data_IF_723728068341
#
_entry.id   IF_723728068341
#
_cell.length_a   1.000
_cell.length_b   1.000
_cell.length_c   1.000
_cell.angle_alpha   90.00
_cell.angle_beta   90.00
_cell.angle_gamma   90.00
#
_symmetry.space_group_name_H-M   'P 1'
#
loop_
_entity.id
_entity.type
_entity.pdbx_description
1 polymer ?
#
# COMPACT_ATOMS: atom_id res chain seq x y z
N UNK A 1 13.30 -11.86 -8.44
CA UNK A 1 14.47 -12.71 -8.00
C UNK A 1 15.50 -11.78 -6.61
N UNK A 2 15.50 -12.63 -5.36
CA UNK A 2 16.93 -12.17 -4.91
C UNK A 2 17.93 -13.55 -4.61
N UNK A 3 18.95 -13.21 -3.84
CA UNK A 3 19.71 -13.97 -4.39
C UNK A 3 19.85 -15.09 -2.59
N UNK A 4 19.58 -16.29 -3.36
CA UNK A 4 20.04 -17.16 -2.01
C UNK A 4 21.07 -17.08 -1.22
N UNK A 5 21.95 -16.65 -1.29
CA UNK A 5 23.42 -15.98 -0.58
C UNK A 5 23.25 -14.67 -0.66
N UNK A 6 23.09 -14.21 0.42
CA UNK A 6 23.16 -12.26 0.86
C UNK A 6 24.44 -11.58 0.95
N UNK A 7 25.70 -12.93 1.00
CA UNK A 7 26.65 -12.04 0.78
C UNK A 7 27.30 -12.62 -0.17
N UNK A 8 26.96 -12.36 -1.27
CA UNK A 8 27.03 -12.69 -2.67
C UNK A 8 26.88 -11.30 -3.56
N UNK A 9 25.68 -10.58 -2.81
CA UNK A 9 25.70 -9.10 -3.24
C UNK A 9 26.23 -8.10 -2.34
N UNK A 10 26.86 -8.48 -1.06
CA UNK A 10 28.09 -7.97 -0.54
C UNK A 10 28.97 -7.50 -0.91
N UNK A 11 29.66 -9.03 -1.58
CA UNK A 11 30.48 -8.48 -2.29
C UNK A 11 30.88 -8.18 -3.35
N UNK A 12 29.87 -7.98 -4.36
CA UNK A 12 29.52 -7.68 -5.20
C UNK A 12 29.50 -5.80 -5.04
N UNK A 13 28.76 -5.64 -3.86
CA UNK A 13 28.87 -4.17 -3.62
C UNK A 13 30.37 -3.68 -3.51
N UNK A 14 31.29 -4.27 -2.59
CA UNK A 14 32.64 -4.16 -2.30
C UNK A 14 33.32 -3.90 -3.68
N UNK A 15 33.28 -4.99 -4.27
CA UNK A 15 34.11 -4.81 -5.72
C UNK A 15 33.35 -3.75 -6.80
N UNK A 16 32.73 -2.95 -6.44
CA UNK A 16 31.66 -1.97 -6.97
C UNK A 16 30.96 -2.43 -8.37
N UNK A 17 30.59 -3.75 -8.43
CA UNK A 17 29.98 -4.43 -9.19
C UNK A 17 28.34 -4.32 -8.90
N UNK A 18 27.87 -3.91 -8.57
CA UNK A 18 26.38 -3.47 -8.10
C UNK A 18 26.19 -2.30 -7.75
N UNK A 19 24.84 -1.53 -8.53
CA UNK A 19 24.98 -0.33 -8.35
C UNK A 19 24.00 -0.30 -6.70
N UNK A 20 24.09 1.14 -6.09
CA UNK A 20 23.54 0.74 -4.41
C UNK A 20 21.96 0.43 -4.45
N UNK A 21 21.52 0.84 -5.30
CA UNK A 21 19.77 0.64 -6.14
C UNK A 21 19.40 -0.82 -5.76
N UNK A 22 20.52 -1.37 -6.63
CA UNK A 22 20.54 -2.72 -7.20
C UNK A 22 20.93 -3.58 -5.94
N UNK A 23 21.81 -3.21 -5.38
CA UNK A 23 22.13 -3.66 -3.89
C UNK A 23 21.61 -3.86 -3.37
N UNK A 24 20.73 -2.58 -2.27
CA UNK A 24 19.82 -2.46 -1.27
C UNK A 24 18.23 -3.66 -1.48
N UNK A 25 18.11 -3.20 -2.70
CA UNK A 25 17.05 -4.09 -3.25
C UNK A 25 17.31 -5.74 -3.04
N UNK A 26 18.04 -6.15 -3.72
CA UNK A 26 18.26 -7.44 -3.96
C UNK A 26 19.01 -8.30 -3.16
N UNK A 27 19.63 -7.37 -1.59
CA UNK A 27 20.19 -8.01 -0.30
C UNK A 27 18.87 -8.17 0.46
N UNK A 28 18.05 -6.80 0.58
CA UNK A 28 16.58 -6.85 1.30
C UNK A 28 15.56 -8.26 0.89
N UNK A 29 15.23 -8.02 0.07
CA UNK A 29 14.91 -9.48 -0.85
C UNK A 29 16.01 -11.13 -0.80
N UNK A 30 16.97 -10.78 -0.15
CA UNK A 30 17.66 -12.16 0.12
C UNK A 30 16.75 -12.76 1.20
N UNK A 31 16.42 -14.44 1.12
CA UNK A 31 16.08 -15.21 1.39
C UNK A 31 16.69 -15.70 2.80
N UNK A 32 17.58 -15.75 2.73
CA UNK A 32 18.64 -15.28 4.45
C UNK A 32 17.86 -14.45 5.26
N UNK A 33 18.23 -13.09 4.65
CA UNK A 33 17.89 -12.20 5.69
C UNK A 33 16.00 -12.21 5.49
N UNK A 34 14.87 -12.56 5.01
CA UNK A 34 13.97 -12.87 4.91
C UNK A 34 13.14 -13.62 5.81
N UNK A 35 14.46 -14.93 5.89
CA UNK A 35 14.05 -16.13 7.35
C UNK A 35 14.76 -15.82 8.43
N UNK A 36 15.40 -14.72 8.47
CA UNK A 36 16.25 -14.37 9.86
C UNK A 36 15.03 -13.23 10.70
N UNK A 37 13.73 -12.23 9.63
CA UNK A 37 12.69 -11.39 10.30
C UNK A 37 12.45 -11.80 11.34
N UNK A 38 12.44 -11.41 12.57
CA UNK A 38 11.94 -10.99 13.75
C UNK A 38 11.70 -9.38 14.53
N UNK A 39 10.44 -9.58 15.20
CA UNK A 39 10.59 -8.52 16.08
C UNK A 39 11.48 -7.70 16.40
N UNK A 40 11.67 -6.62 16.14
CA UNK A 40 12.86 -5.38 16.68
C UNK A 40 12.07 -4.40 17.98
N UNK A 41 11.35 -4.91 18.09
CA UNK A 41 10.61 -3.87 18.89
C UNK A 41 9.28 -2.78 18.38
N UNK A 42 8.94 -2.36 19.60
CA UNK A 42 7.83 -1.78 19.04
C UNK A 42 7.65 -0.02 19.53
N UNK A 43 6.96 1.29 19.00
CA UNK A 43 7.09 1.95 18.91
C UNK A 43 5.55 2.28 19.58
N UNK A 44 5.53 2.63 21.02
CA UNK A 44 4.15 2.75 21.91
C UNK A 44 3.73 4.29 22.28
N UNK A 45 2.46 4.78 22.06
CA UNK A 45 2.23 6.23 22.39
C UNK A 45 1.18 6.58 21.61
N UNK A 46 0.63 5.67 20.56
CA UNK A 46 -1.28 6.34 20.40
C UNK A 46 -1.77 5.76 21.13
N UNK A 47 -3.43 5.95 20.96
CA UNK A 47 -4.54 5.80 22.23
C UNK A 47 -5.73 5.05 21.50
N UNK A 48 -4.93 4.73 20.21
CA UNK A 48 -6.39 3.67 19.57
C UNK A 48 -5.64 3.15 17.71
N UNK A 49 -6.37 2.24 17.15
CA UNK A 49 -5.72 1.82 16.65
C UNK A 49 -4.69 2.71 15.50
N UNK A 50 -3.42 2.17 15.21
CA UNK A 50 -2.82 2.96 14.47
C UNK A 50 -2.72 2.30 12.59
N UNK A 51 -3.82 2.85 11.76
CA UNK A 51 -4.40 3.00 10.54
C UNK A 51 -2.93 2.53 9.58
N UNK A 52 -1.92 3.86 9.63
CA UNK A 52 -1.33 4.21 8.25
C UNK A 52 0.52 4.14 9.32
N UNK A 53 1.40 4.12 8.77
CA UNK A 53 3.09 4.38 8.82
C UNK A 53 3.34 4.37 7.37
N UNK A 54 4.77 5.73 7.50
CA UNK A 54 5.49 6.07 6.36
C UNK A 54 6.56 6.28 6.86
N UNK A 55 7.98 5.71 6.24
CA UNK A 55 9.45 6.14 6.63
C UNK A 55 9.39 7.43 5.64
N UNK A 56 10.20 8.00 6.20
CA UNK A 56 10.81 9.72 5.35
C UNK A 56 11.61 9.21 4.48
N UNK A 57 11.59 9.51 3.08
CA UNK A 57 12.88 9.47 2.38
C UNK A 57 14.53 9.06 2.90
N UNK A 58 14.85 9.06 3.65
CA UNK A 58 16.41 9.15 4.12
C UNK A 58 15.85 7.62 5.06
N UNK A 59 15.08 7.49 5.61
CA UNK A 59 14.44 6.45 6.59
C UNK A 59 14.59 6.67 7.91
N UNK A 60 15.38 7.78 8.07
CA UNK A 60 15.94 7.97 9.62
C UNK A 60 14.22 8.16 10.27
N UNK A 61 13.20 8.60 9.89
CA UNK A 61 12.13 8.71 10.83
C UNK A 61 11.01 8.29 9.51
N UNK A 62 10.11 7.88 11.09
CA UNK A 62 8.74 7.09 10.66
C UNK A 62 7.66 7.91 11.31
N UNK A 63 6.46 8.25 10.05
CA UNK A 63 5.02 9.30 10.68
C UNK A 63 4.25 7.78 11.05
N UNK A 64 2.93 8.34 11.66
CA UNK A 64 2.14 7.49 12.03
C UNK A 64 0.93 8.33 12.49
N UNK A 65 -0.81 7.60 11.85
CA UNK A 65 -1.56 8.19 11.87
C UNK A 65 -2.40 7.00 12.66
N UNK A 66 -3.39 7.34 13.48
CA UNK A 66 -4.09 6.88 14.35
C UNK A 66 -5.49 7.22 14.16
N UNK A 67 -6.54 6.55 15.10
CA UNK A 67 -8.27 6.61 15.85
C UNK A 67 -8.09 7.61 16.45
N UNK A 68 -6.91 7.97 17.35
CA UNK A 68 -6.66 8.65 18.36
C UNK A 68 -6.73 10.47 18.01
N UNK A 69 -6.45 10.51 16.08
CA UNK A 69 -6.85 11.94 15.74
C UNK A 69 -5.53 12.61 15.96
N UNK A 70 -3.82 11.94 16.74
CA UNK A 70 -2.56 12.32 16.44
C UNK A 70 -2.52 11.53 15.16
N UNK A 71 -1.24 12.95 14.86
CA UNK A 71 -0.15 12.49 14.09
C UNK A 71 1.05 12.33 15.10
N UNK A 72 2.22 11.11 14.64
CA UNK A 72 3.24 11.08 15.77
C UNK A 72 4.21 11.08 14.53
N UNK A 73 5.41 11.71 15.02
CA UNK A 73 6.87 11.53 14.39
C UNK A 73 7.74 10.71 15.35
N UNK A 74 8.22 9.59 14.67
CA UNK A 74 8.87 8.94 15.53
C UNK A 74 10.64 8.58 14.93
N UNK A 75 11.86 8.65 15.86
CA UNK A 75 12.49 7.83 15.73
C UNK A 75 12.34 6.39 16.19
N UNK A 76 12.86 6.13 14.80
CA UNK A 76 12.45 4.60 14.89
C UNK A 76 13.79 3.71 15.80
N UNK A 77 14.65 3.93 15.20
CA UNK A 77 15.56 3.72 15.78
C UNK A 77 16.23 3.76 16.79
N UNK A 78 16.37 4.59 17.61
CA UNK A 78 16.14 4.58 19.16
C UNK A 78 14.81 4.76 20.19
N UNK A 79 13.36 4.07 18.97
CA UNK A 79 12.13 3.91 19.68
C UNK A 79 11.16 5.06 20.19
N UNK A 80 12.34 6.21 20.06
CA UNK A 80 11.60 7.65 20.88
C UNK A 80 10.60 8.37 19.84
N UNK A 81 9.61 8.59 20.97
CA UNK A 81 8.90 9.93 20.07
C UNK A 81 9.28 11.76 19.40
N UNK A 82 9.40 12.00 18.35
CA UNK A 82 10.37 13.27 18.32
C UNK A 82 9.45 14.49 18.16
N UNK A 83 8.10 13.92 17.85
CA UNK A 83 6.97 15.12 17.69
C UNK A 83 5.40 13.96 17.44
N UNK A 84 4.67 15.00 18.21
CA UNK A 84 3.10 15.06 18.19
C UNK A 84 2.06 15.61 18.29
N UNK A 85 1.16 15.87 16.87
CA UNK A 85 0.23 16.88 16.98
C UNK A 85 -1.28 16.13 16.69
N UNK A 86 -2.75 17.47 17.16
CA UNK A 86 -3.77 16.70 16.51
C UNK A 86 -3.58 16.85 15.17
N UNK A 87 -4.11 16.26 14.14
CA UNK A 87 -4.42 16.55 12.98
C UNK A 87 -5.50 17.79 12.88
N UNK A 88 -6.47 17.62 13.55
CA UNK A 88 -7.36 18.32 13.76
C UNK A 88 -8.65 17.58 13.53
N UNK A 89 -8.58 16.77 12.48
CA UNK A 89 -9.49 15.73 12.09
C UNK A 89 -10.75 15.06 13.20
N UNK A 90 -12.00 15.24 12.93
CA UNK A 90 -12.59 15.00 14.04
C UNK A 90 -13.10 13.48 13.87
N UNK A 91 -12.75 12.73 13.12
CA UNK A 91 -12.72 10.47 13.40
C UNK A 91 -11.23 10.64 12.93
N UNK A 92 -11.27 9.49 12.87
CA UNK A 92 -10.00 8.42 13.08
C UNK A 92 -9.28 9.12 10.96
N UNK A 93 -7.98 9.04 11.49
CA UNK A 93 -6.50 8.83 10.63
C UNK A 93 -6.55 7.90 9.86
N UNK A 94 -6.88 7.32 8.32
CA UNK A 94 -6.79 6.48 7.24
C UNK A 94 -5.43 6.25 6.86
N UNK A 95 -4.66 7.52 6.36
CA UNK A 95 -3.62 7.33 5.76
C UNK A 95 -3.09 9.10 6.37
N UNK A 96 -1.65 8.58 6.16
CA UNK A 96 -1.02 9.64 6.82
C UNK A 96 0.13 9.78 5.35
N UNK A 97 0.38 10.73 4.58
CA UNK A 97 1.70 10.92 3.63
C UNK A 97 2.98 11.84 3.81
N UNK A 98 4.36 12.02 3.41
CA UNK A 98 4.99 13.36 3.75
C UNK A 98 5.35 13.23 2.59
N UNK A 99 5.36 15.06 2.41
CA UNK A 99 5.60 15.21 0.86
C UNK A 99 6.86 15.35 0.42
N UNK A 100 7.62 15.04 -0.46
CA UNK A 100 8.70 15.14 -0.74
C UNK A 100 9.31 16.91 -1.19
N UNK A 101 10.08 16.51 -0.81
CA UNK A 101 11.12 18.36 -0.83
C UNK A 101 10.82 19.51 -0.03
N UNK A 102 9.99 18.66 1.61
CA UNK A 102 9.48 20.23 2.20
C UNK A 102 10.47 19.59 3.70
N UNK A 103 11.72 19.12 3.38
CA UNK A 103 12.47 18.50 4.22
C UNK A 103 11.50 17.80 5.43
N UNK A 104 10.59 17.00 5.03
CA UNK A 104 10.04 16.05 5.66
C UNK A 104 8.47 17.04 6.76
N UNK A 105 8.81 18.35 6.50
CA UNK A 105 7.35 19.22 7.11
C UNK A 105 6.46 19.26 7.00
N UNK A 106 6.13 18.40 5.91
CA UNK A 106 4.54 18.85 5.48
C UNK A 106 4.27 17.97 5.18
N UNK A 107 3.18 16.96 5.67
CA UNK A 107 2.46 15.73 6.17
C UNK A 107 1.14 16.13 5.32
N UNK A 108 0.26 15.45 4.72
CA UNK A 108 -1.15 14.80 4.02
C UNK A 108 -1.77 13.92 5.15
N UNK A 109 -2.67 14.25 5.24
CA UNK A 109 -3.64 13.17 6.22
C UNK A 109 -5.09 13.18 5.47
N UNK A 110 -5.67 11.69 5.69
CA UNK A 110 -6.67 11.49 5.01
C UNK A 110 -7.83 10.91 6.46
N UNK A 111 -9.06 11.42 6.81
CA UNK A 111 -9.84 10.40 7.58
C UNK A 111 -11.22 10.13 7.03
N UNK A 112 -11.74 9.10 8.04
CA UNK A 112 -13.32 8.96 8.02
C UNK A 112 -14.38 10.39 7.69
N UNK A 113 -13.60 11.28 8.34
CA UNK A 113 -14.58 12.92 8.38
C UNK A 113 -14.87 12.91 7.28
N UNK A 114 -14.11 12.72 6.07
CA UNK A 114 -13.91 12.89 4.75
C UNK A 114 -13.31 14.01 4.18
N UNK A 115 -12.55 14.60 5.29
CA UNK A 115 -11.08 15.81 4.63
C UNK A 115 -10.34 15.46 4.26
N UNK A 116 -9.19 16.09 3.88
CA UNK A 116 -8.13 15.83 3.53
C UNK A 116 -7.26 17.68 4.28
N UNK A 117 -6.33 17.10 4.99
CA UNK A 117 -5.79 17.78 5.58
C UNK A 117 -3.93 18.06 5.89
N UNK A 118 -3.60 19.24 5.51
CA UNK A 118 -1.93 19.47 5.69
C UNK A 118 -1.87 20.12 7.24
N UNK A 119 -0.77 18.98 7.78
CA UNK A 119 0.01 19.50 8.92
C UNK A 119 1.09 20.49 8.32
N UNK A 120 1.81 21.02 8.14
CA UNK A 120 2.87 22.05 8.11
C UNK A 120 3.79 22.14 9.71
N UNK A 121 4.82 21.53 9.51
CA UNK A 121 5.76 22.13 10.67
C UNK A 121 6.70 23.30 10.20
N UNK A 122 6.55 24.12 11.38
CA UNK A 122 6.97 25.40 11.56
C UNK A 122 8.36 25.34 12.39
N UNK A 123 9.32 26.67 11.89
CA UNK A 123 11.01 26.55 12.35
C UNK A 123 10.52 26.62 13.88
N UNK A 124 9.82 27.22 14.67
CA UNK A 124 9.84 27.44 16.20
C UNK A 124 9.05 26.12 16.94
N UNK A 125 9.00 25.26 15.97
CA UNK A 125 8.04 23.91 16.23
C UNK A 125 6.81 23.91 16.53
N UNK A 126 6.14 25.14 15.80
CA UNK A 126 4.57 25.34 15.86
C UNK A 126 4.08 24.08 14.95
N UNK A 127 2.72 24.55 14.53
CA UNK A 127 2.00 23.23 13.35
C UNK A 127 0.95 24.08 13.10
N UNK A 128 1.03 24.52 11.76
CA UNK A 128 -0.35 24.98 11.15
C UNK A 128 -0.92 23.68 10.59
N UNK A 129 -2.34 23.83 10.99
CA UNK A 129 -3.11 22.57 9.99
C UNK A 129 -3.97 23.20 9.44
N UNK A 130 -3.96 23.00 8.19
CA UNK A 130 -4.88 23.69 7.16
C UNK A 130 -6.02 22.52 6.45
N UNK A 131 -7.22 22.81 6.37
CA UNK A 131 -7.71 21.48 5.72
C UNK A 131 -8.13 22.47 3.70
N UNK A 132 -7.68 20.90 3.03
CA UNK A 132 -7.24 21.12 1.91
C UNK A 132 -8.36 20.81 1.04
N UNK A 133 -9.10 19.92 1.77
CA UNK A 133 -10.29 19.25 0.69
C UNK A 133 -11.30 18.80 1.65
N UNK A 134 -12.55 18.71 1.02
CA UNK A 134 -13.59 17.47 1.74
C UNK A 134 -14.49 16.79 0.39
N UNK A 135 -14.62 15.69 0.97
CA UNK A 135 -15.44 14.63 -0.09
C UNK A 135 -16.28 14.23 0.80
N UNK A 136 -17.64 13.30 -0.08
CA UNK A 136 -18.75 13.34 0.69
C UNK A 136 -18.74 11.94 1.59
N UNK A 137 -17.50 11.02 1.89
CA UNK A 137 -17.19 9.93 2.44
C UNK A 137 -15.99 10.15 2.83
N UNK A 138 -15.80 8.87 3.49
CA UNK A 138 -14.47 8.66 4.05
C UNK A 138 -13.58 8.38 3.18
N UNK A 139 -11.93 9.28 2.92
CA UNK A 139 -10.87 9.40 2.04
C UNK A 139 -9.30 7.83 2.78
N UNK A 140 -9.85 6.81 2.22
CA UNK A 140 -9.32 6.15 2.86
C UNK A 140 -7.95 5.92 2.57
N UNK A 141 -7.13 6.00 1.41
CA UNK A 141 -5.64 6.25 0.63
C UNK A 141 -5.21 7.63 -0.54
N UNK A 142 -3.93 7.83 0.14
CA UNK A 142 -3.47 9.19 -0.53
C UNK A 142 -2.18 8.59 -1.61
N UNK A 143 -2.09 8.94 -2.53
CA UNK A 143 -0.54 8.82 -3.30
C UNK A 143 -0.34 10.19 -3.59
N UNK A 144 1.13 10.92 -3.16
CA UNK A 144 1.58 11.55 -3.54
C UNK A 144 2.34 11.47 -4.64
N UNK A 145 2.29 12.21 -5.20
CA UNK A 145 3.61 12.28 -6.38
C UNK A 145 4.88 12.39 -5.94
N UNK A 146 5.78 11.53 -6.49
CA UNK A 146 7.13 11.49 -6.01
C UNK A 146 8.31 12.68 -6.22
N UNK A 147 7.90 13.51 -7.27
CA UNK A 147 8.48 14.30 -7.88
C UNK A 147 7.88 16.02 -7.67
N UNK A 148 6.90 16.18 -6.23
CA UNK A 148 6.19 17.55 -6.41
C UNK A 148 5.50 17.69 -4.84
N UNK A 149 6.11 18.56 -4.30
CA UNK A 149 5.98 19.24 -3.20
C UNK A 149 4.64 19.36 -2.85
N UNK A 150 3.64 19.80 -3.85
CA UNK A 150 2.61 20.01 -3.79
C UNK A 150 1.26 19.21 -4.49
N UNK A 151 1.37 18.20 -4.93
CA UNK A 151 0.24 17.10 -6.05
C UNK A 151 0.58 15.58 -5.19
N UNK A 152 -0.49 15.78 -4.78
CA UNK A 152 -0.93 14.41 -4.38
C UNK A 152 -2.54 13.73 -4.64
N UNK A 153 -3.12 12.28 -4.62
CA UNK A 153 -4.53 12.18 -5.07
C UNK A 153 -4.63 11.17 -3.60
N UNK A 154 -6.18 11.45 -3.77
CA UNK A 154 -7.04 11.09 -3.10
C UNK A 154 -8.19 9.79 -3.61
N UNK A 155 -8.28 9.00 -3.00
CA UNK A 155 -9.46 7.89 -3.08
C UNK A 155 -10.96 8.56 -2.96
N UNK A 156 -11.32 9.35 -3.52
CA UNK A 156 -12.82 9.84 -3.85
C UNK A 156 -12.95 11.13 -4.78
N UNK A 157 -13.69 11.01 -5.77
CA UNK A 157 -14.24 11.76 -7.09
C UNK A 157 -13.85 13.13 -7.12
N UNK A 158 -13.33 14.11 -7.66
CA UNK A 158 -14.34 14.75 -8.40
C UNK A 158 -14.52 14.42 -10.35
N UNK A 159 -15.27 15.13 -10.59
CA UNK A 159 -16.27 15.88 -10.58
C UNK A 159 -17.74 15.35 -10.57
N UNK A 160 -18.82 15.47 -10.60
CA UNK A 160 -19.85 16.69 -10.67
C UNK A 160 -21.45 16.34 -10.24
N UNK A 161 -21.98 17.54 -9.11
CA UNK A 161 -23.35 16.90 -8.96
C UNK A 161 -24.24 17.77 -9.82
N UNK A 162 -24.71 18.18 -10.75
CA UNK A 162 -25.87 18.55 -11.80
C UNK A 162 -25.80 17.94 -12.79
N UNK A 163 -26.73 17.31 -13.63
CA UNK A 163 -28.02 17.03 -13.87
C UNK A 163 -28.53 16.37 -14.06
N UNK A 164 -30.36 16.16 -14.26
CA UNK A 164 -30.82 15.17 -14.17
C UNK A 164 -30.76 14.40 -15.65
N UNK A 165 -30.19 13.20 -15.62
CA UNK A 165 -30.38 12.30 -16.97
C UNK A 165 -29.78 10.88 -16.67
N UNK A 166 -31.03 9.65 -16.93
CA UNK A 166 -31.13 8.02 -16.79
C UNK A 166 -29.90 7.56 -16.97
N UNK A 167 -29.32 6.11 -16.58
CA UNK A 167 -28.23 5.57 -16.73
C UNK A 167 -26.82 6.57 -16.53
N UNK A 168 -26.15 6.73 -15.65
CA UNK A 168 -24.96 6.48 -15.50
C UNK A 168 -24.64 5.12 -15.09
N UNK A 169 -23.50 4.63 -15.47
CA UNK A 169 -22.89 3.52 -14.55
C UNK A 169 -22.81 3.38 -13.16
N UNK A 170 -22.71 2.60 -12.62
CA UNK A 170 -23.03 2.51 -11.27
C UNK A 170 -22.09 3.30 -10.27
N UNK A 171 -21.84 4.48 -9.52
CA UNK A 171 -20.89 5.09 -9.18
C UNK A 171 -19.83 3.95 -8.20
N UNK A 172 -18.98 3.60 -8.90
CA UNK A 172 -17.80 2.64 -8.02
C UNK A 172 -17.11 3.49 -6.77
N UNK A 173 -17.26 2.98 -5.87
CA UNK A 173 -16.59 3.02 -4.29
C UNK A 173 -14.62 3.21 -4.77
N UNK A 174 -14.06 3.80 -4.73
CA UNK A 174 -12.55 3.66 -4.90
C UNK A 174 -11.95 3.22 -3.31
N UNK A 175 -11.09 2.69 -3.27
CA UNK A 175 -10.68 1.95 -1.79
C UNK A 175 -8.98 2.27 -2.05
N UNK A 176 -8.59 1.66 -2.86
CA UNK A 176 -7.16 2.60 -3.10
C UNK A 176 -6.34 2.62 -4.24
N UNK A 177 -5.24 3.36 -4.77
CA UNK A 177 -4.71 4.26 -5.12
C UNK A 177 -2.96 4.21 -5.06
N UNK A 178 -2.30 3.87 -6.28
CA UNK A 178 -1.10 3.80 -6.34
C UNK A 178 -0.07 4.59 -7.59
N UNK A 179 0.68 5.31 -7.60
CA UNK A 179 1.53 5.80 -8.60
C UNK A 179 2.44 4.82 -8.69
N UNK A 180 3.07 4.54 -10.05
CA UNK A 180 4.03 3.76 -10.73
C UNK A 180 5.42 4.72 -10.34
N UNK A 181 5.88 4.14 -9.45
CA UNK A 181 7.79 5.16 -9.21
C UNK A 181 8.69 5.17 -10.04
N UNK A 182 8.12 4.48 -10.75
CA UNK A 182 9.44 4.69 -12.10
C UNK A 182 8.82 5.55 -13.08
N UNK A 183 7.36 5.63 -13.71
CA UNK A 183 6.82 6.42 -14.67
C UNK A 183 5.67 7.25 -13.71
N UNK A 184 5.66 7.98 -12.78
CA UNK A 184 4.83 8.94 -12.35
C UNK A 184 3.14 9.37 -12.51
N UNK A 185 3.57 9.49 -13.89
CA UNK A 185 2.39 9.93 -15.46
C UNK A 185 1.02 8.90 -15.24
N UNK A 186 1.79 7.07 -14.73
CA UNK A 186 0.78 6.33 -14.27
C UNK A 186 0.26 5.97 -13.25
N UNK A 187 -1.10 6.29 -12.96
CA UNK A 187 -2.06 6.19 -11.44
C UNK A 187 -3.03 4.62 -11.42
N UNK A 188 -2.98 3.96 -10.54
CA UNK A 188 -3.69 2.77 -10.62
C UNK A 188 -4.84 2.98 -9.61
N UNK A 189 -5.71 2.71 -10.04
CA UNK A 189 -6.97 2.74 -8.77
C UNK A 189 -7.66 1.61 -8.55
N UNK A 190 -8.60 0.92 -7.68
CA UNK A 190 -8.67 -0.17 -7.21
C UNK A 190 -9.85 0.14 -6.42
N UNK A 191 -11.32 -0.75 -6.48
CA UNK A 191 -12.49 -0.40 -5.85
C UNK A 191 -13.23 -1.30 -5.41
N UNK A 192 -14.26 -1.01 -5.20
CA UNK A 192 -15.81 -2.07 -5.06
C UNK A 192 -16.03 -2.79 -5.65
N UNK A 193 -15.35 -2.84 -6.85
CA UNK A 193 -15.31 -4.21 -7.93
C UNK A 193 -13.77 -4.57 -8.26
N UNK A 194 -13.96 -5.96 -9.33
CA UNK A 194 -12.93 -6.52 -9.81
C UNK A 194 -11.62 -5.92 -10.64
N UNK A 195 -11.84 -4.75 -11.34
CA UNK A 195 -11.43 -4.23 -12.26
C UNK A 195 -9.99 -3.16 -11.43
N UNK A 196 -8.68 -3.24 -11.42
CA UNK A 196 -7.85 -2.02 -11.28
C UNK A 196 -7.46 -1.57 -12.15
N UNK A 197 -7.24 -0.20 -12.37
CA UNK A 197 -7.32 0.52 -13.28
C UNK A 197 -6.19 1.81 -12.97
N UNK A 198 -5.64 1.63 -14.89
CA UNK A 198 -4.52 2.26 -14.51
C UNK A 198 -4.58 4.08 -15.92
N UNK A 199 -4.60 4.91 -14.97
CA UNK A 199 -4.58 6.00 -15.67
C UNK A 199 -3.47 6.73 -15.73
N UNK A 200 -2.99 7.24 -17.78
CA UNK A 200 -2.45 8.60 -17.90
C UNK A 200 -2.34 9.39 -16.84
N UNK A 201 -2.11 10.47 -15.82
CA UNK A 201 -2.36 12.00 -15.34
C UNK A 201 -2.36 13.10 -16.45
N UNK A 202 -1.18 12.72 -17.68
CA UNK A 202 -1.54 13.49 -18.35
C UNK A 202 -2.93 13.82 -19.60
N UNK A 203 -3.24 12.78 -19.73
CA UNK A 203 -4.51 12.73 -20.44
C UNK A 203 -6.00 13.46 -19.56
N UNK A 204 -5.89 13.41 -18.40
CA UNK A 204 -6.99 13.67 -17.43
C UNK A 204 -7.06 15.08 -17.59
N UNK A 205 -8.55 15.78 -18.54
CA UNK A 205 -8.58 16.65 -19.43
C UNK A 205 -9.34 17.23 -17.95
N UNK A 206 -8.90 18.55 -17.32
CA UNK A 206 -9.51 19.25 -15.79
C UNK A 206 -11.02 20.59 -16.30
N UNK A 207 -10.97 20.04 -17.37
CA UNK A 207 -12.11 21.01 -18.29
C UNK A 207 -13.33 19.75 -17.83
N UNK A 208 -14.86 20.32 -17.85
CA UNK A 208 -15.66 19.92 -17.53
C UNK A 208 -16.39 19.34 -18.87
N UNK A 209 -15.45 18.97 -20.08
CA UNK A 209 -15.86 18.30 -20.98
C UNK A 209 -16.35 16.56 -20.86
N UNK A 210 -17.33 16.57 -21.50
CA UNK A 210 -18.18 15.03 -21.30
C UNK A 210 -17.56 13.88 -21.83
N UNK A 211 -16.29 13.79 -21.90
CA UNK A 211 -15.91 12.09 -22.09
C UNK A 211 -15.43 11.53 -20.93
N UNK A 212 -15.68 10.79 -21.34
CA UNK A 212 -15.52 9.68 -19.93
C UNK A 212 -13.81 9.78 -19.60
N UNK A 213 -13.68 9.11 -18.55
CA UNK A 213 -12.16 9.16 -18.03
C UNK A 213 -12.08 7.65 -18.41
N UNK A 214 -11.18 7.43 -19.78
CA UNK A 214 -10.84 6.31 -19.65
C UNK A 214 -9.55 5.37 -19.71
N UNK A 215 -9.59 4.48 -18.98
CA UNK A 215 -8.11 4.10 -18.75
C UNK A 215 -7.43 3.80 -19.66
N UNK A 216 -5.96 3.15 -19.57
CA UNK A 216 -4.96 3.40 -20.58
C UNK A 216 -4.96 1.79 -20.22
N UNK A 217 -4.97 0.88 -19.17
CA UNK A 217 -4.82 -0.40 -18.85
C UNK A 217 -6.04 -0.78 -18.06
N UNK A 218 -6.28 -2.20 -17.87
CA UNK A 218 -7.61 -2.44 -16.83
C UNK A 218 -6.85 -4.36 -16.58
N UNK A 219 -6.56 -4.38 -15.23
CA UNK A 219 -6.16 -5.50 -14.84
C UNK A 219 -7.23 -6.31 -13.93
N UNK A 220 -7.36 -7.76 -14.04
CA UNK A 220 -8.17 -8.14 -13.65
C UNK A 220 -8.31 -10.02 -14.07
N UNK A 221 -7.72 -10.56 -12.81
CA UNK A 221 -7.71 -12.52 -13.33
C UNK A 221 -9.07 -12.70 -13.96
N UNK A 222 -8.46 -13.71 -14.73
CA UNK A 222 -9.59 -14.51 -16.07
C UNK A 222 -10.88 -14.74 -15.12
N UNK A 223 -10.77 -15.54 -14.35
CA UNK A 223 -11.87 -16.26 -13.63
C UNK A 223 -12.62 -14.85 -12.73
N UNK A 224 -12.12 -14.02 -12.14
CA UNK A 224 -12.95 -13.02 -11.70
C UNK A 224 -13.33 -11.87 -12.19
N UNK A 225 -13.21 -12.13 -13.64
CA UNK A 225 -14.11 -11.08 -14.78
C UNK A 225 -15.83 -11.10 -14.95
N UNK A 226 -16.60 -12.10 -13.91
CA UNK A 226 -17.70 -12.65 -13.82
C UNK A 226 -18.06 -12.67 -12.56
N UNK A 227 -17.45 -12.64 -11.38
CA UNK A 227 -17.37 -12.62 -10.42
C UNK A 227 -17.91 -11.57 -8.84
N UNK A 228 -19.24 -11.66 -8.95
CA UNK A 228 -20.26 -10.64 -8.13
C UNK A 228 -19.41 -10.16 -6.51
N UNK A 229 -19.13 -9.43 -5.96
CA UNK A 229 -18.84 -9.34 -4.62
C UNK A 229 -17.64 -8.76 -3.86
N UNK A 230 -16.88 -9.49 -4.97
CA UNK A 230 -15.06 -8.82 -4.97
C UNK A 230 -14.95 -8.10 -5.46
N UNK A 231 -14.14 -7.31 -4.25
CA UNK A 231 -13.49 -5.83 -4.50
C UNK A 231 -11.68 -6.20 -3.88
N UNK A 232 -10.86 -4.63 -4.68
CA UNK A 232 -9.96 -4.57 -4.73
C UNK A 232 -9.55 -3.35 -2.98
N UNK A 233 -8.79 -4.86 -2.21
CA UNK A 233 -8.41 -3.96 -1.18
C UNK A 233 -6.63 -3.26 -0.71
N UNK A 234 -6.11 -3.61 -1.91
CA UNK A 234 -4.90 -3.47 -2.36
C UNK A 234 -3.90 -3.08 -3.45
N UNK A 235 -3.30 -2.04 -3.57
CA UNK A 235 -2.58 -1.94 -4.67
C UNK A 235 -1.26 -1.32 -4.65
N UNK A 236 -0.17 -1.95 -4.94
CA UNK A 236 1.15 -1.93 -5.46
C UNK A 236 1.89 -1.84 -6.53
N UNK A 237 2.53 -1.10 -6.90
CA UNK A 237 3.39 -1.60 -7.88
C UNK A 237 4.98 -1.51 -7.52
N UNK A 238 5.83 -2.35 -8.48
CA UNK A 238 6.84 -2.71 -8.18
C UNK A 238 7.64 -1.50 -8.71
N UNK A 239 9.43 -1.64 -8.56
CA UNK A 239 10.45 -0.92 -9.19
C UNK A 239 10.44 -0.88 -10.30
N UNK A 240 9.45 -1.79 -10.79
CA UNK A 240 9.80 -2.64 -12.52
C UNK A 240 8.86 -2.20 -13.10
N UNK A 241 7.80 -1.60 -12.79
CA UNK A 241 6.20 -1.17 -12.90
C UNK A 241 5.19 -2.18 -13.16
N UNK A 242 6.10 -3.53 -12.65
CA UNK A 242 4.71 -4.20 -12.25
C UNK A 242 3.66 -4.16 -11.17
N UNK A 243 2.12 -4.82 -11.41
CA UNK A 243 1.18 -4.22 -10.55
C UNK A 243 0.79 -5.45 -9.86
N UNK A 244 0.61 -5.24 -8.31
CA UNK A 244 0.42 -5.93 -7.44
C UNK A 244 -1.08 -5.47 -6.61
N UNK A 245 -1.65 -6.60 -6.87
CA UNK A 245 -3.31 -6.11 -6.60
C UNK A 245 -3.47 -7.37 -5.58
N UNK A 246 -4.26 -7.03 -4.74
CA UNK A 246 -4.89 -7.59 -3.63
C UNK A 246 -6.47 -7.65 -3.15
N UNK A 247 -7.46 -8.28 -3.63
CA UNK A 247 -8.48 -8.77 -3.91
C UNK A 247 -9.18 -9.29 -2.16
N UNK A 248 -10.35 -8.84 -1.90
CA UNK A 248 -11.39 -9.26 -0.75
C UNK A 248 -11.50 -10.63 -0.81
N UNK A 249 -11.39 -11.69 -0.26
CA UNK A 249 -11.76 -12.68 -0.18
C UNK A 249 -10.87 -13.66 -1.00
N UNK A 250 -10.13 -13.39 -2.00
CA UNK A 250 -9.05 -13.62 -3.00
C UNK A 250 -7.41 -13.19 -3.19
N UNK A 251 -6.98 -14.56 -3.63
CA UNK A 251 -5.54 -14.24 -3.66
C UNK A 251 -4.76 -12.88 -3.79
N UNK A 252 -3.67 -12.28 -3.67
CA UNK A 252 -3.26 -11.39 -4.53
C UNK A 252 -2.20 -11.94 -5.94
N UNK A 253 -2.20 -10.95 -6.41
CA UNK A 253 -1.70 -11.34 -8.22
C UNK A 253 -0.99 -10.43 -8.66
N UNK A 254 0.12 -10.70 -9.27
CA UNK A 254 1.24 -10.04 -10.07
C UNK A 254 1.10 -9.89 -11.39
N UNK A 255 0.89 -8.54 -11.75
CA UNK A 255 0.53 -8.37 -13.27
C UNK A 255 1.86 -7.55 -13.86
N UNK A 256 2.51 -8.62 -14.60
CA UNK A 256 3.18 -7.58 -16.05
C UNK A 256 2.36 -6.74 -16.68
N UNK A 257 3.37 -5.41 -17.03
CA UNK A 257 2.80 -4.56 -17.87
C UNK A 257 1.72 -4.98 -19.34
N UNK A 258 2.01 -5.97 -19.62
CA UNK A 258 1.44 -6.51 -20.89
C UNK A 258 0.16 -7.34 -20.40
N UNK A 259 -0.01 -7.59 -19.45
CA UNK A 259 -1.08 -8.61 -18.83
C UNK A 259 -2.43 -8.11 -18.51
N UNK A 260 -2.71 -6.60 -18.96
CA UNK A 260 -3.80 -5.83 -19.14
C UNK A 260 -5.11 -6.30 -19.96
N UNK A 261 -5.67 -6.32 -19.88
CA UNK A 261 -7.21 -5.93 -20.74
C UNK A 261 -7.25 -5.11 -21.50
N UNK A 262 -6.34 -3.95 -21.45
CA UNK A 262 -6.32 -3.13 -22.54
C UNK A 262 -7.54 -1.53 -21.95
N UNK A 263 -8.19 -1.07 -22.25
CA UNK A 263 -8.86 0.42 -22.10
C UNK A 263 -10.75 0.03 -21.75
N UNK A 264 -10.81 -1.29 -22.47
CA UNK A 264 -12.33 -1.67 -22.70
C UNK A 264 -12.10 -3.45 -22.69
N UNK A 265 -12.39 -3.62 -21.45
CA UNK A 265 -11.94 -5.33 -21.14
C UNK A 265 -14.12 -6.06 -21.58
N UNK A 266 -14.71 -5.33 -22.07
CA UNK A 266 -16.17 -5.81 -22.63
C UNK A 266 -16.00 -6.25 -24.22
N UNK A 267 -14.91 -6.04 -24.69
CA UNK A 267 -14.73 -6.29 -25.93
C UNK A 267 -13.59 -6.94 -26.39
N UNK A 268 -13.01 -8.20 -25.50
CA UNK A 268 -11.85 -8.57 -25.92
C UNK A 268 -13.00 -10.09 -26.15
N UNK A 269 -12.77 -10.58 -27.02
CA UNK A 269 -13.12 -11.97 -27.06
C UNK A 269 -12.29 -13.18 -26.27
N UNK A 270 -13.70 -14.06 -26.27
CA UNK A 270 -13.12 -15.30 -25.19
C UNK A 270 -12.16 -15.90 -25.35
N UNK A 271 -11.72 -16.02 -26.99
CA UNK A 271 -10.49 -16.73 -27.53
C UNK A 271 -8.97 -16.01 -27.02
N UNK A 272 -9.37 -14.31 -27.07
CA UNK A 272 -8.17 -13.20 -27.04
C UNK A 272 -7.85 -13.25 -25.07
N UNK A 273 -8.96 -13.18 -24.68
CA UNK A 273 -8.68 -13.61 -23.02
C UNK A 273 -8.21 -15.00 -22.21
N UNK A 274 -8.18 -16.32 -23.33
CA UNK A 274 -7.75 -17.36 -22.92
C UNK A 274 -5.97 -17.03 -23.47
N UNK A 275 -5.86 -16.37 -24.53
CA UNK A 275 -4.38 -16.41 -24.70
C UNK A 275 -3.47 -15.52 -23.51
N UNK A 276 -4.04 -14.69 -22.91
CA UNK A 276 -2.81 -13.72 -21.95
C UNK A 276 -2.52 -14.86 -20.92
N UNK A 277 -1.56 -14.35 -20.95
CA UNK A 277 -0.81 -14.96 -19.66
C UNK A 277 -1.27 -14.76 -18.47
N UNK A 278 -1.61 -16.06 -17.46
CA UNK A 278 -1.92 -15.50 -16.08
C UNK A 278 -0.76 -14.83 -15.22
N UNK A 279 -1.29 -14.05 -14.58
CA UNK A 279 -0.62 -13.64 -13.61
C UNK A 279 -0.17 -14.36 -12.27
N UNK A 280 1.35 -13.90 -11.84
CA UNK A 280 1.58 -14.81 -10.93
C UNK A 280 0.51 -14.76 -10.02
N UNK A 281 0.23 -15.48 -8.68
CA UNK A 281 -0.57 -15.68 -7.72
C UNK A 281 0.23 -15.95 -6.52
N UNK A 282 -0.39 -15.17 -5.17
CA UNK A 282 0.05 -15.41 -3.98
C UNK A 282 -1.11 -15.78 -3.27
N UNK A 283 -0.99 -17.19 -2.70
CA UNK A 283 -1.86 -17.71 -1.58
C UNK A 283 -1.70 -17.34 -1.04
N UNK A 284 -3.39 -17.97 0.21
CA UNK A 284 -3.85 -17.86 2.00
C UNK A 284 -3.14 -16.63 2.39
N UNK A 285 -3.31 -15.18 1.81
CA UNK A 285 -2.91 -13.72 2.22
C UNK A 285 -4.43 -13.75 3.60
N UNK A 286 -4.11 -13.07 4.64
CA UNK A 286 -5.37 -12.35 5.02
C UNK A 286 -4.63 -11.48 6.16
N UNK A 287 -5.24 -9.89 5.88
CA UNK A 287 -4.95 -8.92 6.37
C UNK A 287 -5.44 -9.00 8.04
N UNK A 288 -5.37 -9.89 8.64
CA UNK A 288 -5.84 -10.58 9.59
C UNK A 288 -4.26 -10.66 11.10
N UNK A 289 -3.50 -11.37 10.27
CA UNK A 289 -2.33 -11.77 11.74
C UNK A 289 -1.26 -12.34 10.80
N UNK A 290 -0.67 -11.64 9.66
CA UNK A 290 0.70 -12.97 9.35
C UNK A 290 1.06 -11.77 8.05
N UNK A 291 2.25 -11.01 8.01
CA UNK A 291 3.40 -10.85 7.06
C UNK A 291 4.08 -12.13 6.77
N UNK A 292 4.45 -11.78 5.27
CA UNK A 292 4.73 -12.91 4.21
C UNK A 292 6.01 -12.14 3.58
N UNK A 293 7.13 -12.99 3.45
CA UNK A 293 8.55 -12.85 2.65
C UNK A 293 8.03 -13.63 1.92
N UNK A 294 8.17 -13.39 0.47
CA UNK A 294 8.34 -14.83 -0.81
C UNK A 294 9.23 -13.98 -2.00
N UNK A 295 10.01 -15.20 -2.58
CA UNK A 295 10.84 -15.07 -3.54
C UNK A 295 9.66 -16.28 -4.47
N UNK A 296 9.44 -16.31 -5.36
CA UNK A 296 8.78 -17.42 -6.74
C UNK A 296 7.32 -18.36 -6.05
N UNK A 297 6.82 -17.33 -5.61
CA UNK A 297 5.61 -18.44 -4.70
C UNK A 297 5.90 -19.16 -3.78
N UNK A 298 7.00 -19.09 -3.34
CA UNK A 298 6.79 -20.18 -1.95
C UNK A 298 7.10 -19.09 -0.75
N UNK A 299 6.27 -19.23 0.44
CA UNK A 299 6.08 -18.80 1.68
C UNK A 299 7.76 -19.16 1.97
N UNK A 300 8.56 -18.36 2.80
CA UNK A 300 9.36 -17.79 2.80
C UNK A 300 9.49 -18.04 4.64
N UNK A 301 8.44 -16.98 5.24
CA UNK A 301 8.55 -16.49 6.57
C UNK A 301 6.92 -16.42 6.88
N UNK A 302 6.67 -16.25 8.17
CA UNK A 302 5.33 -16.16 8.84
C UNK A 302 5.91 -15.81 9.83
N UNK A 303 4.80 -14.19 10.21
CA UNK A 303 5.08 -13.51 11.65
C UNK A 303 3.71 -13.42 11.89
N UNK A 304 3.30 -12.71 13.24
CA UNK A 304 2.39 -12.58 14.00
C UNK A 304 2.08 -10.81 14.05
N UNK A 305 1.83 -10.45 13.53
CA UNK A 305 1.59 -9.01 13.33
C UNK A 305 0.69 -8.11 14.29
N UNK A 306 -0.16 -8.21 14.06
CA UNK A 306 -1.43 -8.07 15.27
C UNK A 306 -1.87 -8.90 15.48
N UNK A 307 -3.11 -9.24 16.85
CA UNK A 307 -4.02 -9.71 17.12
C UNK A 307 -5.12 -10.28 16.38
N UNK A 308 -5.93 -9.32 15.41
CA UNK A 308 -7.18 -9.34 14.93
C UNK A 308 -6.85 -8.99 12.91
N UNK A 309 -6.23 -7.44 12.90
CA UNK A 309 -5.37 -7.17 11.51
C UNK A 309 -4.54 -6.33 11.57
N UNK A 310 -3.61 -6.31 10.69
CA UNK A 310 -2.59 -5.75 9.84
C UNK A 310 -3.33 -4.53 8.61
N UNK A 311 -3.60 -3.29 9.09
CA UNK A 311 -3.97 -2.40 8.10
C UNK A 311 -2.72 -1.87 7.17
N UNK A 312 -1.48 -1.54 7.82
CA UNK A 312 -0.67 -1.19 6.97
C UNK A 312 0.79 -2.11 7.46
N UNK A 313 1.61 -1.72 6.24
CA UNK A 313 2.88 -2.38 5.87
C UNK A 313 3.86 -1.24 5.64
N UNK A 314 5.04 -1.14 5.69
CA UNK A 314 5.65 -0.05 4.98
C UNK A 314 6.96 -0.20 5.25
N UNK A 315 8.09 -0.74 4.36
CA UNK A 315 9.25 -1.35 4.20
C UNK A 315 10.55 -0.11 4.05
N UNK A 316 11.21 0.01 4.97
CA UNK A 316 12.19 1.11 5.01
C UNK A 316 12.82 1.17 3.64
N UNK A 317 13.41 2.96 3.42
CA UNK A 317 13.60 2.56 1.72
C UNK A 317 14.76 2.00 1.60
N UNK A 318 15.77 1.66 2.39
CA UNK A 318 16.74 1.42 2.00
C UNK A 318 18.18 0.27 3.13
N UNK A 319 16.87 -0.40 3.66
CA UNK A 319 17.56 -1.40 4.75
C UNK A 319 16.52 -2.51 4.91
N UNK A 320 16.43 -3.78 5.08
CA UNK A 320 16.04 -4.95 5.02
C UNK A 320 14.88 -4.98 6.31
N UNK A 321 14.52 -3.91 6.65
CA UNK A 321 13.73 -3.19 7.76
C UNK A 321 12.01 -2.72 7.51
N UNK A 322 11.24 -2.78 8.15
CA UNK A 322 9.45 -2.81 7.83
C UNK A 322 8.91 -2.46 8.71
N UNK A 323 8.05 -1.34 8.87
CA UNK A 323 7.06 -1.11 10.12
C UNK A 323 5.51 -2.00 9.44
N UNK A 324 5.07 -2.41 10.25
CA UNK A 324 3.46 -2.85 10.61
C UNK A 324 2.80 -2.15 11.57
N UNK A 325 1.57 -1.40 10.88
CA UNK A 325 0.49 -0.87 11.77
C UNK A 325 -0.80 -1.77 11.54
N UNK A 326 -2.09 -1.81 12.81
CA UNK A 326 -3.23 -2.07 12.45
C UNK A 326 -3.84 -2.28 13.69
N UNK A 327 -4.71 -2.87 14.21
CA UNK A 327 -5.82 -2.56 15.09
C UNK A 327 -5.11 -2.41 16.42
N UNK A 328 -3.76 -2.45 16.85
CA UNK A 328 -3.23 -2.45 18.27
C UNK A 328 -2.89 -0.85 18.17
N UNK A 329 -2.64 -0.47 19.12
CA UNK A 329 -2.54 1.13 19.21
C UNK A 329 -0.79 1.44 19.16
N UNK A 330 0.08 0.26 19.19
CA UNK A 330 1.42 0.63 18.53
C UNK A 330 2.08 0.61 17.16
N UNK A 331 3.08 0.41 16.67
CA UNK A 331 3.58 0.09 15.58
C UNK A 331 4.63 -0.59 16.03
N UNK A 332 4.83 -1.98 15.29
CA UNK A 332 5.79 -2.85 15.13
C UNK A 332 6.99 -2.64 13.99
N UNK A 333 8.43 -3.29 14.57
CA UNK A 333 9.30 -2.95 13.60
C UNK A 333 9.78 -4.15 13.27
N UNK A 334 10.63 -4.70 12.68
CA UNK A 334 10.88 -5.88 11.71
C UNK A 334 12.20 -5.65 11.28
N UNK A 335 12.98 -6.58 11.86
CA UNK A 335 14.48 -6.40 11.58
C UNK A 335 15.32 -7.85 11.19
N UNK A 336 16.24 -7.96 10.24
CA UNK A 336 16.94 -9.37 10.32
C UNK A 336 17.54 -9.92 11.60
N UNK A 337 17.06 -9.68 12.44
CA UNK A 337 17.94 -9.65 14.22
C UNK A 337 17.95 -11.25 14.57
N UNK A 338 17.23 -12.64 14.25
CA UNK A 338 17.32 -13.67 14.55
C UNK A 338 18.48 -14.64 14.61
N UNK A 339 18.80 -15.32 15.23
CA UNK A 339 20.11 -15.86 15.50
C UNK A 339 19.87 -17.24 14.75
N UNK A 340 18.68 -17.45 15.07
CA UNK A 340 18.21 -18.82 14.62
C UNK A 340 17.45 -18.59 13.54
N UNK A 341 17.04 -19.38 12.31
CA UNK A 341 15.94 -19.50 11.09
C UNK A 341 14.82 -20.38 11.80
N UNK A 342 13.36 -19.55 12.70
CA UNK A 342 12.75 -19.94 13.40
C UNK A 342 11.81 -21.00 12.35
N UNK A 343 11.40 -22.15 12.33
CA UNK A 343 10.65 -23.15 11.17
C UNK A 343 9.38 -22.23 10.87
N UNK A 344 9.19 -22.48 9.74
CA UNK A 344 7.88 -22.01 9.67
C UNK A 344 6.21 -23.07 10.09
N UNK A 345 5.36 -22.74 10.66
CA UNK A 345 4.49 -23.58 11.79
C UNK A 345 4.46 -24.56 11.20
N UNK A 346 4.20 -25.85 11.88
CA UNK A 346 3.50 -27.05 11.44
C UNK A 346 2.13 -26.55 10.54
N UNK A 347 1.47 -26.02 11.61
CA UNK A 347 -0.14 -25.78 11.08
C UNK A 347 -0.19 -24.89 10.30
N UNK A 348 0.56 -24.54 8.96
CA UNK A 348 0.51 -22.95 8.11
C UNK A 348 -1.13 -23.71 7.65
N UNK A 349 -1.12 -24.96 7.19
CA UNK A 349 -2.36 -25.48 6.39
C UNK A 349 -3.62 -25.09 7.32
N UNK A 350 -3.98 -25.67 8.56
CA UNK A 350 -4.83 -25.05 8.96
C UNK A 350 -4.99 -23.53 9.56
N UNK A 351 -3.83 -22.90 9.47
CA UNK A 351 -3.88 -21.69 9.66
C UNK A 351 -4.69 -20.36 8.27
N UNK A 352 -3.79 -21.48 7.48
CA UNK A 352 -4.65 -21.18 5.86
C UNK A 352 -5.61 -21.21 5.49
N UNK A 353 -6.53 -22.29 6.19
CA UNK A 353 -7.69 -22.75 6.30
C UNK A 353 -8.73 -21.76 7.02
N UNK A 354 -8.34 -21.76 8.61
CA UNK A 354 -9.25 -20.80 9.04
C UNK A 354 -9.57 -19.60 9.00
N UNK A 355 -8.20 -18.98 8.27
CA UNK A 355 -8.30 -18.15 7.30
C UNK A 355 -9.19 -17.95 6.07
N UNK A 356 -9.58 -19.11 5.61
CA UNK A 356 -10.63 -19.45 4.60
C UNK A 356 -12.07 -19.42 5.47
N UNK A 357 -12.35 -20.25 6.43
CA UNK A 357 -13.38 -20.19 7.14
C UNK A 357 -14.06 -19.10 7.60
N UNK A 358 -12.63 -18.18 8.43
CA UNK A 358 -13.25 -16.69 8.74
C UNK A 358 -13.18 -15.58 7.60
N UNK A 359 -13.34 -16.32 6.52
CA UNK A 359 -13.98 -15.31 5.38
C UNK A 359 -15.59 -15.37 5.35
N UNK A 360 -15.76 -16.61 5.00
CA UNK A 360 -17.50 -16.97 4.99
C UNK A 360 -18.29 -16.64 6.09
N UNK A 361 -17.66 -16.78 7.39
CA UNK A 361 -18.76 -16.33 9.17
C UNK A 361 -18.75 -15.26 8.95
N UNK A 362 -18.01 -13.63 8.34
CA UNK A 362 -18.23 -12.41 8.60
C UNK A 362 -19.05 -11.66 6.91
N UNK A 363 -19.37 -12.83 5.98
CA UNK A 363 -19.35 -12.19 5.11
C UNK A 363 -21.09 -12.58 4.77
N UNK A 364 -21.88 -13.04 6.06
CA UNK A 364 -23.02 -13.43 6.22
C UNK A 364 -23.47 -12.72 7.63
#
# INVERSE_FOLDING_TARGET
>A
MGTKNGFAEISRREMGLSSPRCFSRRFSASEVLVKRLDLYGNLNGHQGCVNTVEFNSTGELLVSGSDDRQVILWDWSTKTRRLSYSSGHCENIFQTRIMPYTDDRKIVTSSADGQVRLGQILEDGQIDIKRLGRHRGCVYKLAVEPGSPHIFYSCVRRLYPTSKNKHLPSSIRLNTIAIDPRNPNYLAVGGSDEYARVYDIRKFRWDDSSNPDIPVNIFCPNHLTKTKGIHITGLAYSNTSELLISYSDEYIYLFQKNMGLGPSPHSASVEDLQKLEEPQVYLGHRNAQTVKGEEGAKLVRLMIGDRQVVNHLEPHPHMPIFATCGIENDVKLWAPIATDVPPLPDDIGKIMESNRQGREDKSR
#
